data_IF_711783526343
#
_entry.id   IF_711783526343
#
_cell.length_a   1.000
_cell.length_b   1.000
_cell.length_c   1.000
_cell.angle_alpha   90.00
_cell.angle_beta   90.00
_cell.angle_gamma   90.00
#
_symmetry.space_group_name_H-M   'P 1'
#
loop_
_entity.id
_entity.type
_entity.pdbx_description
1 polymer ?
#
# COMPACT_ATOMS: atom_id res chain seq x y z
N UNK A 1 -44.95 31.74 52.29
CA UNK A 1 -46.32 31.83 52.47
C UNK A 1 -46.73 33.26 52.54
N UNK A 2 -47.63 33.80 52.04
CA UNK A 2 -48.60 34.80 52.33
C UNK A 2 -49.08 35.25 51.10
N UNK A 3 -50.39 35.03 50.55
CA UNK A 3 -51.61 35.46 49.95
C UNK A 3 -51.50 36.55 48.76
N UNK A 4 -52.35 35.87 47.85
CA UNK A 4 -53.16 36.32 47.14
C UNK A 4 -53.87 37.72 47.36
N UNK A 5 -53.60 39.02 46.84
CA UNK A 5 -55.60 39.68 46.22
C UNK A 5 -55.58 40.10 45.21
N UNK A 6 -56.68 39.29 44.16
CA UNK A 6 -57.18 39.88 43.04
C UNK A 6 -57.89 41.11 43.36
N UNK A 7 -57.71 41.76 42.60
CA UNK A 7 -59.52 42.58 42.02
C UNK A 7 -59.09 44.05 41.62
N UNK A 8 -58.57 44.59 40.62
CA UNK A 8 -59.31 45.97 40.11
C UNK A 8 -59.07 45.46 38.20
N UNK A 9 -60.26 45.31 38.18
CA UNK A 9 -61.24 45.88 36.41
C UNK A 9 -60.98 47.12 36.25
N UNK A 10 -60.71 47.04 34.95
CA UNK A 10 -61.20 48.35 33.71
C UNK A 10 -60.35 47.71 32.51
N UNK A 11 -61.82 48.05 31.38
CA UNK A 11 -61.85 48.49 30.52
C UNK A 11 -60.50 48.06 29.48
N UNK A 12 -61.01 47.53 28.08
CA UNK A 12 -61.14 47.79 26.87
C UNK A 12 -61.32 46.70 25.89
N UNK A 13 -62.40 46.46 26.01
CA UNK A 13 -63.23 45.63 24.77
C UNK A 13 -63.00 45.98 23.41
N UNK A 14 -62.23 45.82 22.31
CA UNK A 14 -62.62 46.06 21.20
C UNK A 14 -62.15 44.91 20.01
N UNK A 15 -62.82 44.15 20.17
CA UNK A 15 -63.27 43.31 18.71
C UNK A 15 -62.94 44.13 17.50
N UNK A 16 -61.88 43.70 16.79
CA UNK A 16 -61.71 43.72 15.38
C UNK A 16 -61.54 42.26 14.34
N UNK A 17 -62.57 41.31 14.32
CA UNK A 17 -62.30 40.62 12.73
C UNK A 17 -62.24 40.62 11.43
N UNK A 18 -61.41 40.94 11.00
CA UNK A 18 -61.48 41.57 9.78
C UNK A 18 -60.37 39.95 8.63
N UNK A 19 -61.38 39.66 7.77
CA UNK A 19 -60.37 39.17 6.57
C UNK A 19 -59.30 38.24 6.47
N UNK A 20 -59.30 37.03 6.72
CA UNK A 20 -58.57 35.82 5.47
C UNK A 20 -59.15 36.35 4.50
N UNK A 21 -58.44 36.60 3.86
CA UNK A 21 -58.53 36.55 2.06
C UNK A 21 -57.18 36.12 1.78
N UNK A 22 -57.24 34.52 1.23
CA UNK A 22 -56.62 34.08 0.83
C UNK A 22 -55.53 34.69 -0.20
N UNK A 23 -54.62 34.43 -0.60
CA UNK A 23 -53.72 34.80 -1.80
C UNK A 23 -53.49 33.27 -1.95
N UNK A 24 -54.30 33.18 -3.72
CA UNK A 24 -54.22 32.25 -4.30
C UNK A 24 -53.33 32.28 -5.44
N UNK A 25 -51.82 32.20 -4.73
CA UNK A 25 -50.79 32.05 -5.85
C UNK A 25 -50.90 31.02 -6.74
N UNK A 26 -51.39 31.50 -8.30
CA UNK A 26 -51.70 31.07 -9.11
C UNK A 26 -49.64 30.23 -9.99
N UNK A 27 -49.40 29.24 -10.30
CA UNK A 27 -48.08 28.69 -10.46
C UNK A 27 -47.76 28.96 -11.52
N UNK A 28 -46.60 29.56 -12.03
CA UNK A 28 -45.77 30.34 -13.10
C UNK A 28 -45.80 29.24 -14.50
N UNK A 29 -46.47 29.63 -15.51
CA UNK A 29 -46.54 28.35 -16.60
C UNK A 29 -47.73 28.08 -17.72
N UNK A 30 -48.71 28.69 -16.93
CA UNK A 30 -50.07 28.59 -18.11
C UNK A 30 -50.45 29.40 -19.31
N UNK A 31 -49.09 30.38 -19.33
CA UNK A 31 -49.28 31.28 -20.63
C UNK A 31 -47.79 31.77 -21.15
N UNK A 32 -47.64 31.56 -22.34
CA UNK A 32 -46.31 32.52 -22.66
C UNK A 32 -46.48 34.07 -22.56
N UNK A 33 -45.24 33.99 -22.74
CA UNK A 33 -44.79 36.01 -22.20
C UNK A 33 -45.26 36.99 -22.81
N UNK A 34 -46.66 36.96 -23.53
CA UNK A 34 -47.38 37.70 -24.27
C UNK A 34 -49.05 37.38 -23.77
N UNK A 35 -49.33 36.40 -23.83
CA UNK A 35 -50.76 36.16 -22.49
C UNK A 35 -51.31 34.92 -23.99
N UNK A 36 -50.26 34.56 -24.86
CA UNK A 36 -50.84 33.17 -26.39
C UNK A 36 -51.37 32.22 -24.87
N UNK A 37 -52.91 31.72 -25.78
CA UNK A 37 -53.14 29.91 -25.17
C UNK A 37 -52.36 29.03 -26.37
N UNK A 38 -51.40 27.97 -26.06
CA UNK A 38 -50.97 27.19 -27.36
C UNK A 38 -52.14 25.95 -27.44
N UNK A 39 -52.63 26.88 -28.62
CA UNK A 39 -53.69 25.62 -28.90
C UNK A 39 -53.63 25.35 -30.11
N UNK A 40 -52.85 25.33 -30.49
CA UNK A 40 -52.28 25.02 -32.33
C UNK A 40 -51.80 23.89 -31.90
N UNK A 41 -51.89 22.69 -32.87
CA UNK A 41 -51.41 21.12 -32.97
C UNK A 41 -50.15 20.81 -32.77
N UNK A 42 -50.15 20.83 -31.76
CA UNK A 42 -48.88 20.02 -31.04
C UNK A 42 -48.48 18.93 -31.17
N UNK A 43 -47.53 19.07 -32.30
CA UNK A 43 -46.72 17.36 -33.13
C UNK A 43 -46.94 16.56 -31.80
N UNK A 44 -47.36 14.83 -31.86
CA UNK A 44 -47.21 13.89 -31.06
C UNK A 44 -46.14 13.71 -30.11
N UNK A 45 -45.79 14.59 -29.17
CA UNK A 45 -44.67 14.28 -27.99
C UNK A 45 -45.47 13.73 -27.12
N UNK A 46 -45.63 12.32 -26.35
CA UNK A 46 -46.48 11.94 -25.32
C UNK A 46 -45.72 12.24 -24.41
N UNK A 47 -45.85 14.30 -23.97
CA UNK A 47 -45.32 14.74 -22.82
C UNK A 47 -46.06 14.50 -21.38
N UNK A 48 -47.02 13.93 -21.42
CA UNK A 48 -47.83 13.27 -20.36
C UNK A 48 -48.13 11.51 -20.35
N UNK A 49 -46.93 11.10 -20.02
CA UNK A 49 -46.82 9.40 -19.59
C UNK A 49 -45.50 9.24 -18.68
N UNK A 50 -45.67 8.19 -18.08
CA UNK A 50 -44.31 7.57 -17.74
C UNK A 50 -43.39 6.98 -19.03
N UNK A 51 -42.61 7.73 -18.73
CA UNK A 51 -41.49 7.74 -19.43
C UNK A 51 -40.06 7.83 -19.03
N UNK A 52 -38.81 7.02 -19.75
CA UNK A 52 -37.40 7.47 -19.46
C UNK A 52 -37.14 8.07 -20.55
N UNK A 53 -36.63 9.74 -19.82
CA UNK A 53 -35.59 10.58 -20.85
C UNK A 53 -33.98 10.62 -21.82
N UNK A 54 -34.02 10.82 -22.29
CA UNK A 54 -32.22 10.25 -23.27
C UNK A 54 -31.72 10.71 -22.19
N UNK A 55 -31.53 10.95 -21.30
CA UNK A 55 -30.77 11.56 -20.11
C UNK A 55 -30.43 10.28 -19.15
N UNK A 56 -31.24 9.60 -19.21
CA UNK A 56 -31.44 7.96 -18.56
C UNK A 56 -32.51 8.84 -16.95
N UNK A 57 -32.73 9.90 -16.77
CA UNK A 57 -34.03 9.94 -15.97
C UNK A 57 -35.39 9.50 -16.21
N UNK A 58 -36.02 9.70 -15.08
CA UNK A 58 -37.52 9.19 -15.39
C UNK A 58 -38.52 10.27 -15.21
N UNK A 59 -38.97 10.44 -16.06
CA UNK A 59 -40.55 11.45 -16.02
C UNK A 59 -41.68 10.82 -15.34
N UNK A 60 -42.11 10.92 -14.66
CA UNK A 60 -43.38 10.16 -13.56
C UNK A 60 -44.56 11.30 -13.28
N UNK A 61 -45.31 11.12 -14.02
CA UNK A 61 -46.78 12.37 -13.99
C UNK A 61 -47.14 12.04 -12.62
N UNK A 62 -47.28 13.17 -11.56
CA UNK A 62 -47.92 13.15 -10.83
C UNK A 62 -49.00 11.92 -9.75
N UNK A 63 -50.40 11.85 -10.84
CA UNK A 63 -50.96 11.09 -10.75
C UNK A 63 -50.78 9.37 -10.93
N UNK A 64 -49.64 9.63 -11.77
CA UNK A 64 -48.96 7.78 -12.10
C UNK A 64 -48.08 7.47 -10.20
N UNK A 65 -47.28 8.45 -9.82
CA UNK A 65 -46.63 8.83 -8.92
C UNK A 65 -47.74 8.34 -7.32
N UNK A 66 -48.88 8.88 -7.82
CA UNK A 66 -50.23 8.87 -6.84
C UNK A 66 -50.52 7.35 -6.57
N UNK A 67 -50.83 6.36 -8.04
CA UNK A 67 -51.33 5.31 -8.30
C UNK A 67 -50.30 4.92 -7.33
N UNK A 68 -48.82 4.68 -8.28
CA UNK A 68 -47.93 3.47 -7.72
C UNK A 68 -47.73 4.21 -6.33
N UNK A 69 -48.14 5.12 -5.30
CA UNK A 69 -48.14 4.71 -3.80
C UNK A 69 -46.13 5.47 -3.61
N UNK A 70 -45.63 6.39 -5.01
CA UNK A 70 -44.45 6.69 -4.79
C UNK A 70 -44.43 8.09 -3.24
N UNK A 71 -43.31 7.75 -2.48
CA UNK A 71 -43.08 8.46 -1.53
C UNK A 71 -41.47 8.76 -1.05
N UNK A 72 -41.00 10.78 -1.38
CA UNK A 72 -39.95 11.04 -1.21
C UNK A 72 -39.62 11.10 0.12
N UNK A 73 -38.50 10.28 0.62
CA UNK A 73 -37.82 10.57 1.76
C UNK A 73 -36.38 11.15 1.88
N UNK A 74 -36.13 12.59 2.80
CA UNK A 74 -34.98 12.93 2.63
C UNK A 74 -33.74 12.00 3.40
N UNK A 75 -32.67 11.65 2.82
CA UNK A 75 -31.90 10.66 3.49
C UNK A 75 -30.77 11.70 4.40
N UNK A 76 -30.97 11.43 5.38
CA UNK A 76 -29.86 12.34 6.81
C UNK A 76 -28.82 11.78 6.35
N UNK A 77 -27.24 12.54 6.72
CA UNK A 77 -26.30 12.61 6.89
C UNK A 77 -25.92 11.83 8.08
N UNK A 78 -25.57 10.71 8.03
CA UNK A 78 -24.98 10.08 9.42
C UNK A 78 -23.63 9.60 9.18
N UNK A 79 -23.36 9.28 10.27
CA UNK A 79 -21.72 8.63 11.10
C UNK A 79 -21.83 7.28 10.68
N UNK A 80 -21.07 6.75 9.50
CA UNK A 80 -21.18 5.10 9.43
C UNK A 80 -19.80 4.68 9.64
N UNK A 81 -19.40 4.01 10.56
CA UNK A 81 -17.78 3.15 10.31
C UNK A 81 -18.16 1.90 9.84
N UNK A 82 -17.39 1.91 8.47
CA UNK A 82 -17.27 0.95 7.84
C UNK A 82 -16.04 0.33 7.77
N UNK A 83 -15.89 -0.88 8.58
CA UNK A 83 -14.84 -1.93 8.84
C UNK A 83 -14.59 -2.60 7.60
N UNK A 84 -13.50 -2.73 6.70
CA UNK A 84 -13.37 -3.66 6.19
C UNK A 84 -12.12 -4.30 6.49
N UNK A 85 -12.17 -5.85 6.48
CA UNK A 85 -11.02 -6.67 6.67
C UNK A 85 -10.25 -7.02 5.58
N UNK A 86 -8.91 -6.73 5.73
CA UNK A 86 -7.82 -6.73 4.79
C UNK A 86 -6.82 -7.72 5.15
N UNK A 87 -7.23 -9.06 4.42
CA UNK A 87 -5.88 -10.28 4.67
C UNK A 87 -4.15 -9.34 4.87
N UNK A 88 -3.73 -9.66 6.08
CA UNK A 88 -2.31 -9.38 5.80
C UNK A 88 -1.48 -10.38 6.68
N UNK A 89 -0.62 -10.42 6.32
CA UNK A 89 0.35 -11.22 6.68
C UNK A 89 1.69 -10.79 7.89
N UNK A 90 1.95 -10.92 9.15
CA UNK A 90 2.94 -10.73 10.16
C UNK A 90 4.41 -11.52 9.17
N UNK A 91 5.50 -10.69 8.68
CA UNK A 91 7.07 -10.99 8.47
C UNK A 91 8.09 -9.93 9.15
N UNK A 92 8.81 -10.52 9.78
CA UNK A 92 9.65 -9.86 10.12
C UNK A 92 10.49 -8.99 9.20
N UNK A 93 10.77 -7.96 10.39
CA UNK A 93 11.71 -6.38 9.65
C UNK A 93 12.50 -7.31 8.87
N UNK A 94 13.03 -7.02 7.70
CA UNK A 94 13.79 -7.42 6.52
C UNK A 94 15.39 -6.87 7.55
N UNK A 95 15.46 -5.94 7.91
CA UNK A 95 17.01 -4.94 8.43
C UNK A 95 16.90 -5.44 10.23
N UNK A 96 16.04 -6.27 10.65
CA UNK A 96 15.71 -6.72 12.32
C UNK A 96 16.27 -8.29 12.12
N UNK A 97 16.53 -9.15 10.87
CA UNK A 97 16.72 -10.18 11.65
C UNK A 97 17.24 -11.05 10.22
N UNK A 98 17.86 -11.94 10.16
CA UNK A 98 18.28 -13.18 9.01
C UNK A 98 19.08 -13.99 9.20
N UNK A 99 18.83 -15.10 8.18
CA UNK A 99 19.87 -16.32 8.11
C UNK A 99 21.29 -16.04 8.10
N UNK A 100 22.03 -17.17 9.33
CA UNK A 100 23.07 -17.24 8.96
C UNK A 100 23.33 -18.55 8.64
N UNK A 101 24.53 -18.19 7.47
CA UNK A 101 24.69 -19.21 6.51
C UNK A 101 25.59 -19.26 6.51
N UNK A 102 26.83 -20.43 6.23
CA UNK A 102 28.25 -20.84 6.28
C UNK A 102 28.43 -20.54 4.63
N UNK A 103 29.85 -19.83 4.55
CA UNK A 103 29.87 -19.44 3.13
C UNK A 103 30.38 -21.20 2.22
N UNK A 104 31.09 -22.00 3.18
CA UNK A 104 31.44 -23.25 2.98
C UNK A 104 30.45 -24.86 3.50
N UNK A 105 30.78 -25.77 2.74
CA UNK A 105 30.39 -26.62 3.40
C UNK A 105 31.43 -27.31 4.51
N UNK A 106 31.30 -27.75 5.78
CA UNK A 106 32.24 -28.53 6.78
C UNK A 106 31.24 -29.29 7.46
N UNK A 107 32.39 -29.80 8.29
CA UNK A 107 31.74 -29.90 10.37
C UNK A 107 31.72 -28.71 10.50
N UNK A 108 30.25 -28.75 11.27
CA UNK A 108 29.94 -27.65 12.64
C UNK A 108 30.78 -28.12 13.77
N UNK A 109 31.58 -27.23 14.44
CA UNK A 109 32.69 -27.10 15.61
C UNK A 109 31.76 -26.46 16.80
N UNK A 110 31.26 -26.79 18.09
CA UNK A 110 31.21 -25.82 18.70
C UNK A 110 32.16 -24.60 19.17
N UNK A 111 31.16 -23.46 19.59
CA UNK A 111 32.12 -22.11 20.05
C UNK A 111 32.19 -22.22 21.19
N UNK A 112 33.01 -20.88 21.87
CA UNK A 112 33.38 -20.93 23.14
C UNK A 112 32.25 -21.40 24.57
N UNK A 113 30.77 -20.87 23.72
CA UNK A 113 29.28 -20.96 24.53
C UNK A 113 29.68 -22.81 24.56
N UNK A 114 29.53 -23.56 23.42
CA UNK A 114 28.79 -24.60 22.98
C UNK A 114 28.05 -24.23 21.89
N UNK A 115 26.89 -24.98 21.68
CA UNK A 115 26.13 -24.81 20.04
C UNK A 115 25.01 -24.40 20.79
N UNK A 116 24.80 -23.21 19.93
CA UNK A 116 23.07 -22.69 20.52
C UNK A 116 22.01 -22.87 20.46
N UNK A 117 21.08 -22.92 21.39
CA UNK A 117 20.11 -23.59 21.58
C UNK A 117 19.10 -22.51 20.87
N UNK A 118 17.56 -23.88 20.07
CA UNK A 118 16.46 -23.04 20.19
C UNK A 118 16.16 -21.93 21.02
N UNK A 119 16.00 -21.10 21.14
CA UNK A 119 15.40 -19.54 21.59
C UNK A 119 15.98 -18.74 22.17
N UNK A 120 17.83 -19.09 22.61
CA UNK A 120 18.42 -18.25 23.20
C UNK A 120 19.06 -16.96 22.47
N UNK A 121 19.26 -16.03 23.31
CA UNK A 121 19.27 -14.68 22.66
C UNK A 121 20.62 -14.51 22.24
N UNK A 122 20.94 -14.20 21.30
CA UNK A 122 22.38 -14.07 20.73
C UNK A 122 22.04 -12.71 20.64
N UNK A 123 23.72 -11.91 20.12
CA UNK A 123 24.47 -10.67 20.67
C UNK A 123 25.19 -10.32 19.29
N UNK A 124 25.13 -9.12 18.74
CA UNK A 124 25.98 -8.95 17.47
C UNK A 124 27.39 -9.19 17.88
N UNK A 125 28.02 -9.98 16.91
CA UNK A 125 29.69 -10.52 17.10
C UNK A 125 29.73 -11.72 18.28
N UNK A 126 28.37 -12.44 18.81
CA UNK A 126 29.20 -13.48 19.39
C UNK A 126 29.48 -14.72 18.39
N UNK A 127 30.32 -15.22 18.61
CA UNK A 127 30.75 -17.14 18.20
C UNK A 127 29.23 -17.60 18.13
N UNK A 128 29.02 -18.28 17.04
CA UNK A 128 27.88 -19.53 17.07
C UNK A 128 28.78 -20.56 17.32
N UNK A 129 29.27 -20.32 16.25
CA UNK A 129 29.85 -21.52 16.18
C UNK A 129 31.06 -21.59 15.18
N UNK A 130 32.09 -22.45 15.31
CA UNK A 130 33.32 -22.71 14.58
C UNK A 130 32.59 -23.94 12.75
N UNK A 131 33.54 -23.74 11.71
CA UNK A 131 33.29 -24.55 10.48
C UNK A 131 34.40 -24.83 10.48
N UNK A 132 34.96 -26.07 10.85
CA UNK A 132 35.59 -26.89 9.65
C UNK A 132 35.04 -27.22 8.48
N UNK A 133 36.22 -26.62 7.55
CA UNK A 133 35.96 -26.85 6.24
C UNK A 133 36.49 -27.88 6.36
N UNK A 134 35.40 -29.04 5.15
CA UNK A 134 35.99 -30.13 4.59
C UNK A 134 36.41 -29.59 3.17
N UNK A 135 37.79 -29.81 2.49
CA UNK A 135 38.40 -30.19 1.67
C UNK A 135 38.29 -31.58 0.70
N UNK A 136 37.47 -31.66 -0.37
CA UNK A 136 37.49 -33.23 -0.95
C UNK A 136 39.17 -33.75 -1.33
N UNK A 137 39.41 -34.83 -0.43
CA UNK A 137 40.51 -35.33 -0.03
C UNK A 137 41.89 -35.23 -1.41
N UNK A 138 41.01 -35.60 -2.48
CA UNK A 138 41.58 -35.67 -4.21
C UNK A 138 41.76 -33.97 -4.20
N UNK A 139 41.10 -32.93 -4.07
CA UNK A 139 41.62 -31.56 -4.24
C UNK A 139 42.21 -31.01 -3.85
N UNK A 140 42.32 -31.19 -2.29
CA UNK A 140 43.96 -31.13 -1.46
C UNK A 140 45.09 -32.25 -1.80
N UNK A 141 45.16 -33.17 -2.13
CA UNK A 141 46.48 -33.91 -2.78
C UNK A 141 46.92 -33.18 -4.10
N UNK A 142 45.86 -32.83 -4.61
CA UNK A 142 46.21 -31.98 -6.35
C UNK A 142 46.73 -30.64 -6.07
N UNK A 143 46.24 -29.91 -5.30
CA UNK A 143 46.58 -28.76 -4.59
C UNK A 143 48.56 -28.90 -4.24
N UNK A 144 48.54 -29.46 -3.31
CA UNK A 144 49.75 -30.43 -2.77
C UNK A 144 50.71 -30.51 -3.38
N UNK A 145 49.87 -30.97 -4.81
CA UNK A 145 51.30 -31.58 -6.09
C UNK A 145 51.90 -30.06 -6.61
N UNK A 146 50.84 -29.66 -7.17
CA UNK A 146 50.97 -28.29 -7.89
C UNK A 146 52.03 -27.93 -7.17
N UNK A 147 51.42 -27.47 -6.00
CA UNK A 147 52.03 -26.44 -5.02
C UNK A 147 54.10 -27.16 -4.76
N UNK A 148 53.63 -28.32 -4.93
CA UNK A 148 55.05 -28.93 -5.06
C UNK A 148 56.07 -28.87 -5.92
N UNK A 149 55.47 -29.17 -7.42
CA UNK A 149 56.01 -28.72 -8.56
C UNK A 149 56.46 -27.43 -8.81
N UNK A 150 55.74 -26.53 -8.49
CA UNK A 150 56.02 -25.49 -8.84
C UNK A 150 57.08 -24.83 -7.84
N UNK A 151 57.14 -25.17 -6.64
CA UNK A 151 58.72 -24.86 -5.86
C UNK A 151 59.76 -25.75 -6.37
N UNK A 152 59.58 -26.71 -6.88
CA UNK A 152 60.85 -27.58 -7.67
C UNK A 152 60.96 -26.56 -8.75
N UNK A 153 59.99 -26.28 -9.57
CA UNK A 153 60.14 -25.31 -11.03
C UNK A 153 61.42 -23.94 -10.41
N UNK A 154 60.46 -23.10 -9.28
CA UNK A 154 60.97 -21.81 -8.93
C UNK A 154 62.69 -22.49 -8.73
N UNK A 155 63.07 -23.21 -7.28
CA UNK A 155 64.47 -23.37 -7.20
C UNK A 155 65.21 -24.18 -8.25
N UNK A 156 64.92 -24.50 -9.37
CA UNK A 156 65.50 -25.10 -10.60
C UNK A 156 65.86 -23.29 -11.15
N UNK A 157 64.84 -22.46 -11.16
CA UNK A 157 64.99 -21.72 -12.08
C UNK A 157 66.16 -20.75 -11.11
N UNK A 158 65.59 -20.09 -10.27
CA UNK A 158 66.53 -19.74 -9.29
C UNK A 158 68.35 -19.91 -9.22
N UNK A 159 68.52 -21.28 -9.55
CA UNK A 159 69.82 -21.69 -9.35
C UNK A 159 70.11 -21.73 -10.50
N UNK A 160 69.31 -21.39 -11.81
CA UNK A 160 69.92 -21.43 -13.21
C UNK A 160 70.17 -19.52 -13.16
N UNK A 161 69.25 -18.49 -12.59
CA UNK A 161 69.58 -17.46 -12.40
C UNK A 161 70.61 -17.07 -12.26
N UNK A 162 71.08 -17.43 -10.45
CA UNK A 162 72.50 -17.04 -9.94
C UNK A 162 73.68 -18.08 -10.61
N UNK A 163 73.35 -19.19 -11.35
CA UNK A 163 74.39 -19.61 -12.32
C UNK A 163 74.44 -18.69 -13.58
N UNK A 164 73.78 -17.87 -14.12
CA UNK A 164 74.05 -17.20 -15.06
C UNK A 164 74.47 -16.03 -14.81
N UNK A 165 74.41 -15.21 -13.35
CA UNK A 165 75.07 -13.97 -12.60
C UNK A 165 76.30 -13.83 -12.67
N UNK A 166 76.79 -15.28 -11.78
CA UNK A 166 78.36 -15.57 -11.74
C UNK A 166 78.65 -15.96 -12.74
N UNK A 167 78.24 -15.51 -14.42
CA UNK A 167 79.24 -15.82 -15.69
C UNK A 167 78.93 -14.18 -16.57
N UNK A 168 78.71 -13.54 -15.69
CA UNK A 168 78.23 -11.97 -16.13
C UNK A 168 79.65 -11.85 -17.04
N UNK A 169 79.38 -11.00 -18.19
CA UNK A 169 80.30 -10.61 -18.79
C UNK A 169 80.88 -12.00 -20.14
N UNK A 170 80.26 -13.40 -20.18
CA UNK A 170 80.51 -14.09 -20.97
C UNK A 170 79.36 -14.48 -21.51
N UNK A 171 78.52 -14.36 -20.75
CA UNK A 171 76.68 -14.36 -21.31
C UNK A 171 76.35 -13.40 -21.82
N UNK A 172 75.73 -13.34 -22.76
CA UNK A 172 74.49 -11.86 -22.96
C UNK A 172 73.68 -11.88 -21.87
N UNK A 173 73.45 -10.29 -21.56
CA UNK A 173 72.33 -10.30 -20.76
C UNK A 173 71.22 -10.35 -20.86
N UNK A 174 70.52 -11.02 -21.77
CA UNK A 174 69.13 -11.14 -22.17
C UNK A 174 69.60 -12.37 -22.24
N UNK A 175 69.94 -12.96 -21.81
CA UNK A 175 70.01 -14.58 -21.58
C UNK A 175 69.74 -14.69 -19.93
N UNK A 176 70.68 -13.92 -19.04
CA UNK A 176 70.29 -13.80 -17.96
C UNK A 176 68.76 -13.46 -17.10
N UNK A 177 68.09 -12.48 -18.08
CA UNK A 177 66.66 -11.34 -18.06
C UNK A 177 65.95 -12.56 -18.30
N UNK A 178 66.04 -14.01 -19.17
CA UNK A 178 65.27 -14.50 -19.54
C UNK A 178 64.72 -15.54 -18.92
N UNK A 179 66.00 -16.24 -17.78
CA UNK A 179 65.59 -17.43 -16.90
C UNK A 179 65.08 -17.31 -16.03
#
# INVERSE_FOLDING_TARGET
>A
MSRLSYARTAAALVLVSGFFTGLTQAAPGAHGPNGEHLDGPSGTSRASGLMRLPDGSVNAPKLAQRRMGIRTQLAPVTAAAASVQLPGQVVVDPNAGGRVQAVYGGRIEPGPKGLPVAGEAVRKGQVLAYLRYQSEPFAEANQRSEASELRANRITAEQRVKRLESLEGTVPTKDIEAA
#
